data_IF_297147576320
#
_entry.id   IF_297147576320
#
_cell.length_a   1.000
_cell.length_b   1.000
_cell.length_c   1.000
_cell.angle_alpha   90.00
_cell.angle_beta   90.00
_cell.angle_gamma   90.00
#
_symmetry.space_group_name_H-M   'P 1'
#
loop_
_entity.id
_entity.type
_entity.pdbx_description
1 polymer ?
#
# COMPACT_ATOMS: atom_id res chain seq x y z
N UNK A 1 64.56 -3.88 6.94
CA UNK A 1 63.18 -3.76 7.52
C UNK A 1 62.92 -5.40 7.52
N UNK A 2 63.03 -5.62 8.63
CA UNK A 2 62.38 -6.99 9.22
C UNK A 2 60.82 -7.28 9.11
N UNK A 3 60.49 -7.48 8.15
CA UNK A 3 59.03 -8.14 8.31
C UNK A 3 58.39 -8.86 9.26
N UNK A 4 57.87 -8.45 10.36
CA UNK A 4 56.78 -9.13 11.03
C UNK A 4 55.98 -10.10 10.55
N UNK A 5 55.89 -11.65 10.24
CA UNK A 5 54.61 -12.24 9.70
C UNK A 5 53.54 -12.36 10.99
N UNK A 6 52.30 -12.38 10.66
CA UNK A 6 51.57 -12.34 11.75
C UNK A 6 51.57 -13.71 11.88
N UNK A 7 51.25 -14.41 12.86
CA UNK A 7 50.80 -15.39 13.84
C UNK A 7 49.68 -16.39 13.40
N UNK A 8 49.40 -17.62 12.87
CA UNK A 8 48.48 -18.44 13.10
C UNK A 8 47.13 -17.87 14.28
N UNK A 9 48.26 -17.85 15.32
CA UNK A 9 46.54 -18.01 16.60
C UNK A 9 46.32 -16.72 16.69
N UNK A 10 47.03 -15.44 16.19
CA UNK A 10 46.48 -13.42 16.45
C UNK A 10 45.77 -13.61 15.18
N UNK A 11 45.30 -14.45 14.42
CA UNK A 11 44.35 -14.49 13.11
C UNK A 11 43.03 -14.90 14.16
N UNK A 12 43.54 -16.56 14.36
CA UNK A 12 42.13 -17.09 14.55
C UNK A 12 42.32 -16.71 16.08
N UNK A 13 42.28 -15.50 16.95
CA UNK A 13 41.24 -15.13 17.75
C UNK A 13 40.79 -13.86 17.68
N UNK A 14 41.16 -12.98 16.54
CA UNK A 14 40.67 -11.76 15.88
C UNK A 14 39.32 -12.40 15.22
N UNK A 15 38.93 -13.65 14.35
CA UNK A 15 38.17 -14.04 13.69
C UNK A 15 36.86 -14.27 14.86
N UNK A 16 37.74 -14.85 15.84
CA UNK A 16 36.61 -15.80 16.66
C UNK A 16 35.83 -14.22 17.64
N UNK A 17 36.37 -13.51 17.95
CA UNK A 17 36.08 -12.50 18.41
C UNK A 17 34.99 -11.58 17.81
N UNK A 18 35.58 -10.68 16.75
CA UNK A 18 34.46 -10.56 15.34
C UNK A 18 33.19 -11.46 15.70
N UNK A 19 33.38 -12.73 15.42
CA UNK A 19 32.35 -13.59 15.37
C UNK A 19 31.49 -13.31 16.07
N UNK A 20 31.85 -13.47 17.74
CA UNK A 20 30.97 -13.37 18.82
C UNK A 20 30.59 -11.73 18.88
N UNK A 21 31.22 -10.59 18.27
CA UNK A 21 30.51 -9.80 18.41
C UNK A 21 29.52 -9.35 17.38
N UNK A 22 29.73 -9.99 16.25
CA UNK A 22 28.96 -10.10 15.21
C UNK A 22 27.62 -10.73 15.67
N UNK A 23 27.30 -12.27 15.99
CA UNK A 23 26.16 -12.79 16.98
C UNK A 23 25.39 -11.22 18.12
N UNK A 24 26.52 -10.92 18.46
CA UNK A 24 26.04 -9.92 19.53
C UNK A 24 24.85 -8.60 19.22
N UNK A 25 25.67 -8.50 17.84
CA UNK A 25 24.57 -7.10 16.99
C UNK A 25 23.94 -7.87 16.59
N UNK A 26 23.82 -8.64 16.17
CA UNK A 26 22.52 -9.24 14.67
C UNK A 26 21.47 -9.77 15.87
N UNK A 27 21.78 -10.05 16.86
CA UNK A 27 20.74 -10.41 18.07
C UNK A 27 20.38 -8.91 19.24
N UNK A 28 20.66 -7.96 19.02
CA UNK A 28 20.14 -6.63 19.04
C UNK A 28 19.25 -5.78 18.08
N UNK A 29 19.64 -6.51 16.91
CA UNK A 29 18.99 -5.90 15.53
C UNK A 29 17.96 -6.43 15.81
N UNK A 30 16.27 -6.10 15.45
CA UNK A 30 15.37 -6.89 14.62
C UNK A 30 15.01 -6.35 13.18
N UNK A 31 16.01 -7.94 12.60
CA UNK A 31 15.73 -7.10 11.04
C UNK A 31 14.56 -6.82 10.70
N UNK A 32 13.95 -8.26 10.70
CA UNK A 32 12.67 -8.28 10.03
C UNK A 32 11.75 -6.71 10.55
N UNK A 33 11.66 -6.46 11.09
CA UNK A 33 10.87 -5.23 11.39
C UNK A 33 11.64 -3.97 10.87
N UNK A 34 12.57 -3.95 10.80
CA UNK A 34 13.21 -3.15 10.10
C UNK A 34 12.72 -3.05 8.12
N UNK A 35 12.62 -4.61 7.94
CA UNK A 35 12.11 -4.64 6.55
C UNK A 35 10.57 -4.24 6.73
N UNK A 36 9.96 -4.28 7.81
CA UNK A 36 8.51 -4.03 7.48
C UNK A 36 8.21 -2.81 7.78
N UNK A 37 9.11 -1.67 8.04
CA UNK A 37 8.79 -0.46 8.34
C UNK A 37 9.39 0.07 7.15
N UNK A 38 10.62 -0.48 6.38
CA UNK A 38 10.81 0.24 4.58
C UNK A 38 9.66 -0.37 4.03
N UNK A 39 8.84 -1.58 3.88
CA UNK A 39 7.51 -1.88 3.46
C UNK A 39 6.25 -0.85 3.50
N UNK A 40 6.33 -0.88 4.82
CA UNK A 40 5.32 0.28 5.21
C UNK A 40 5.69 1.84 4.74
N UNK A 41 6.39 2.28 4.74
CA UNK A 41 7.31 3.85 3.86
C UNK A 41 6.88 3.84 2.48
N UNK A 42 7.33 2.35 1.96
CA UNK A 42 7.09 2.01 0.75
C UNK A 42 5.39 2.38 0.31
N UNK A 43 4.79 1.52 0.69
CA UNK A 43 3.15 1.59 0.85
C UNK A 43 2.58 2.93 0.78
N UNK A 44 3.51 3.47 1.31
CA UNK A 44 2.86 5.35 2.26
C UNK A 44 3.30 6.29 0.83
N UNK A 45 4.75 6.17 0.21
CA UNK A 45 4.79 6.49 -0.83
C UNK A 45 4.04 6.45 -1.82
N UNK A 46 3.68 4.82 -2.20
CA UNK A 46 3.02 4.58 -3.25
C UNK A 46 1.46 5.23 -3.18
N UNK A 47 0.88 5.05 -1.95
CA UNK A 47 -0.41 5.82 -1.83
C UNK A 47 -0.44 7.10 -2.02
N UNK A 48 0.48 7.71 -1.43
CA UNK A 48 0.53 9.06 -2.06
C UNK A 48 0.73 9.54 -3.39
N UNK A 49 1.70 9.19 -4.04
CA UNK A 49 1.92 9.21 -5.64
C UNK A 49 0.41 8.87 -6.09
N UNK A 50 -0.23 7.75 -6.21
CA UNK A 50 -1.57 7.45 -6.61
C UNK A 50 -2.89 8.27 -6.14
N UNK A 51 -2.99 8.78 -4.96
CA UNK A 51 -3.79 9.95 -4.28
C UNK A 51 -3.24 11.16 -5.30
N UNK A 52 -1.88 11.87 -5.41
CA UNK A 52 -1.60 12.67 -6.25
C UNK A 52 -2.21 12.26 -7.96
N UNK A 53 -1.81 11.41 -8.08
CA UNK A 53 -2.29 11.31 -9.44
C UNK A 53 -3.71 11.54 -10.04
N UNK A 54 -4.60 10.77 -9.04
CA UNK A 54 -6.24 11.03 -9.06
C UNK A 54 -6.47 12.31 -8.54
N UNK A 55 -5.90 13.24 -8.07
CA UNK A 55 -6.14 14.65 -7.56
C UNK A 55 -5.58 15.57 -9.17
N UNK A 56 -4.38 15.42 -9.65
CA UNK A 56 -4.04 16.06 -11.28
C UNK A 56 -5.32 15.53 -12.41
N UNK A 57 -5.93 14.08 -12.40
CA UNK A 57 -6.78 13.60 -13.51
C UNK A 57 -8.14 14.37 -12.98
N UNK A 58 -8.26 14.64 -11.85
CA UNK A 58 -9.44 15.12 -11.74
C UNK A 58 -9.65 16.89 -11.99
N UNK A 59 -8.40 17.44 -11.30
CA UNK A 59 -8.19 19.06 -11.96
C UNK A 59 -8.16 19.35 -13.38
N UNK A 60 -7.81 17.83 -14.36
CA UNK A 60 -7.54 18.30 -15.82
C UNK A 60 -8.85 17.84 -16.07
N UNK A 61 -9.91 16.73 -15.79
CA UNK A 61 -11.14 16.47 -16.17
C UNK A 61 -12.30 16.52 -15.73
N UNK A 62 -12.05 17.29 -14.51
CA UNK A 62 -13.25 17.41 -13.67
C UNK A 62 -13.82 15.90 -13.36
N UNK A 63 -13.64 15.09 -13.50
CA UNK A 63 -14.00 13.99 -13.32
C UNK A 63 -12.81 12.36 -12.48
N UNK A 64 -13.16 11.77 -12.22
CA UNK A 64 -12.65 10.94 -11.51
C UNK A 64 -12.45 9.63 -12.57
N UNK A 65 -11.57 8.81 -12.41
CA UNK A 65 -11.37 7.67 -13.57
C UNK A 65 -12.67 6.81 -13.39
N UNK A 66 -13.16 6.83 -12.07
CA UNK A 66 -14.31 5.18 -12.64
C UNK A 66 -15.85 6.38 -12.85
N UNK A 67 -15.66 7.57 -13.01
CA UNK A 67 -16.95 8.35 -13.46
C UNK A 67 -17.44 7.89 -15.52
N UNK A 68 -15.74 7.19 -16.09
CA UNK A 68 -15.94 7.32 -17.02
C UNK A 68 -16.38 6.10 -17.79
N UNK A 69 -16.48 4.96 -17.07
CA UNK A 69 -17.25 3.70 -17.24
C UNK A 69 -18.70 3.40 -17.96
N UNK A 70 -19.43 3.08 -18.81
CA UNK A 70 -20.75 2.54 -18.73
C UNK A 70 -21.48 1.94 -17.59
N UNK A 71 -22.67 2.59 -17.16
CA UNK A 71 -23.03 2.10 -15.57
C UNK A 71 -22.59 2.33 -14.80
N UNK A 72 -21.49 2.61 -14.66
CA UNK A 72 -21.54 3.58 -13.82
C UNK A 72 -22.09 5.29 -13.41
N UNK A 73 -21.96 5.89 -12.19
CA UNK A 73 -22.32 7.24 -11.83
C UNK A 73 -21.30 8.20 -12.47
N UNK A 74 -22.04 8.81 -13.57
CA UNK A 74 -21.09 10.41 -13.82
C UNK A 74 -20.73 11.49 -13.06
N UNK A 75 -22.12 11.00 -11.85
CA UNK A 75 -21.58 12.53 -10.85
C UNK A 75 -20.19 12.51 -9.73
N UNK A 76 -19.77 13.31 -9.95
CA UNK A 76 -18.80 13.16 -9.06
C UNK A 76 -18.57 12.88 -7.69
N UNK A 77 -20.13 13.46 -7.22
CA UNK A 77 -20.45 13.20 -5.49
C UNK A 77 -21.07 11.97 -5.48
N UNK A 78 -20.86 11.06 -6.09
CA UNK A 78 -20.99 9.25 -5.31
C UNK A 78 -19.58 8.93 -5.23
N UNK A 79 -19.76 7.92 -4.37
CA UNK A 79 -19.11 6.79 -3.10
C UNK A 79 -18.42 6.40 -4.46
N UNK A 80 -17.03 6.28 -3.98
CA UNK A 80 -16.17 5.28 -4.71
C UNK A 80 -15.00 4.15 -3.82
N UNK A 81 -15.34 3.34 -3.69
CA UNK A 81 -14.56 1.94 -2.80
C UNK A 81 -14.22 0.74 -3.36
N UNK A 82 -13.05 0.26 -3.41
CA UNK A 82 -12.32 -0.79 -4.10
C UNK A 82 -10.44 -0.99 -3.93
N UNK A 83 -10.55 -2.58 -4.26
CA UNK A 83 -9.01 -1.82 -4.56
C UNK A 83 -8.01 -1.03 -5.46
N UNK A 84 -6.76 -0.97 -5.55
CA UNK A 84 -6.44 -0.25 -6.50
C UNK A 84 -5.93 -0.51 -8.02
N UNK A 85 -6.48 -2.23 -8.07
CA UNK A 85 -6.42 -3.00 -9.47
C UNK A 85 -7.90 -2.94 -10.02
N UNK A 86 -9.01 -2.44 -9.09
CA UNK A 86 -9.93 -2.22 -10.03
C UNK A 86 -9.83 -0.79 -10.95
N UNK A 87 -10.55 -1.78 -12.03
CA UNK A 87 -10.31 -0.71 -13.23
C UNK A 87 -10.78 0.60 -13.32
N UNK A 88 -11.83 0.87 -12.23
CA UNK A 88 -12.24 2.27 -11.98
C UNK A 88 -10.85 3.35 -11.63
N UNK A 89 -10.58 2.86 -10.69
CA UNK A 89 -9.16 3.16 -10.05
C UNK A 89 -8.16 4.15 -11.03
N UNK A 90 -8.46 3.65 -12.75
CA UNK A 90 -7.53 4.04 -13.20
C UNK A 90 -6.13 3.34 -13.58
N UNK A 91 -5.60 2.75 -12.53
CA UNK A 91 -4.18 2.25 -12.98
C UNK A 91 -4.37 1.56 -13.55
N UNK A 92 -5.06 0.45 -13.66
CA UNK A 92 -4.98 -0.98 -14.66
C UNK A 92 -6.11 -0.52 -15.26
N UNK A 93 -6.61 -0.85 -16.35
CA UNK A 93 -7.45 -0.17 -18.07
C UNK A 93 -8.42 -1.18 -17.76
N UNK A 94 -9.61 -1.19 -18.57
CA UNK A 94 -10.19 -1.77 -19.06
C UNK A 94 -10.57 -2.59 -19.62
N UNK A 95 -9.46 -3.33 -20.73
CA UNK A 95 -9.12 -4.30 -21.39
C UNK A 95 -10.75 -4.39 -22.19
N UNK A 96 -11.41 -5.78 -22.08
CA UNK A 96 -12.76 -5.75 -22.45
C UNK A 96 -14.03 -5.71 -21.57
N UNK A 97 -13.90 -5.10 -20.61
CA UNK A 97 -15.04 -5.07 -19.66
C UNK A 97 -15.08 -3.06 -19.20
N UNK A 98 -16.23 -2.77 -19.42
CA UNK A 98 -16.93 -1.60 -19.20
C UNK A 98 -17.55 -1.33 -17.65
N UNK A 99 -16.80 -2.68 -16.53
CA UNK A 99 -17.26 -2.57 -15.59
C UNK A 99 -16.04 -1.58 -14.55
N UNK A 100 -16.28 -0.20 -13.78
CA UNK A 100 -15.54 0.28 -13.00
C UNK A 100 -15.33 -0.57 -11.92
N UNK A 101 -15.84 -1.64 -11.65
CA UNK A 101 -15.29 -2.20 -10.55
C UNK A 101 -15.27 -3.15 -10.85
N UNK A 102 -14.63 -3.70 -12.20
CA UNK A 102 -13.77 -4.83 -12.11
C UNK A 102 -12.49 -5.18 -11.61
N UNK A 103 -12.02 -6.34 -11.49
CA UNK A 103 -10.15 -6.18 -10.80
C UNK A 103 -10.04 -6.19 -12.40
N UNK A 104 -9.01 -5.60 -12.82
CA UNK A 104 -8.03 -6.13 -13.94
C UNK A 104 -6.76 -6.56 -14.08
N UNK A 105 -6.12 -7.32 -13.36
CA UNK A 105 -4.47 -7.89 -12.35
C UNK A 105 -4.32 -9.39 -13.32
N UNK A 106 -3.30 -9.17 -13.63
CA UNK A 106 -2.21 -10.62 -13.50
C UNK A 106 -1.46 -10.99 -12.67
N UNK A 107 -0.54 -11.91 -13.39
CA UNK A 107 0.73 -12.78 -12.18
C UNK A 107 1.60 -11.47 -12.53
N UNK A 108 1.47 -10.25 -13.33
CA UNK A 108 2.82 -9.52 -14.24
C UNK A 108 2.62 -8.21 -13.32
N UNK A 109 1.22 -8.27 -13.26
CA UNK A 109 0.53 -6.95 -12.98
C UNK A 109 -0.82 -6.53 -13.66
N UNK A 110 -1.45 -4.81 -13.59
CA UNK A 110 -2.30 -4.91 -14.46
C UNK A 110 -2.03 -5.26 -16.11
N UNK A 111 -3.34 -5.88 -16.41
CA UNK A 111 -3.18 -6.46 -17.65
C UNK A 111 -3.25 -5.74 -18.99
N UNK A 112 -4.02 -4.55 -18.62
CA UNK A 112 -3.89 -3.03 -19.63
C UNK A 112 -3.76 -1.61 -19.00
N UNK A 113 -3.22 -0.75 -19.44
CA UNK A 113 -2.85 0.54 -19.14
C UNK A 113 -3.87 1.25 -18.50
N UNK A 114 -4.67 1.69 -17.42
CA UNK A 114 -5.80 2.62 -17.34
C UNK A 114 -5.37 4.18 -17.60
N UNK A 115 -6.47 4.80 -17.36
CA UNK A 115 -6.44 6.60 -17.26
C UNK A 115 -5.51 6.90 -17.14
N UNK A 116 -5.05 6.70 -15.75
CA UNK A 116 -3.85 7.44 -15.15
C UNK A 116 -2.28 7.37 -15.62
N UNK A 117 -2.51 5.61 -16.17
CA UNK A 117 -1.22 5.90 -17.26
C UNK A 117 -1.28 6.30 -18.46
N UNK A 118 -2.55 5.91 -19.62
CA UNK A 118 -2.33 6.48 -20.76
C UNK A 118 -2.52 8.38 -20.35
N UNK A 119 -2.90 8.76 -19.50
CA UNK A 119 -2.62 10.49 -19.40
C UNK A 119 -1.26 10.82 -18.97
N UNK A 120 -0.34 10.14 -18.45
CA UNK A 120 0.87 10.17 -18.27
C UNK A 120 0.80 10.61 -16.25
N UNK A 121 -0.30 10.48 -16.11
CA UNK A 121 -0.34 11.05 -14.44
C UNK A 121 0.41 9.94 -13.58
N UNK A 122 0.57 9.05 -14.35
CA UNK A 122 1.23 7.95 -13.58
C UNK A 122 2.08 6.94 -14.59
N UNK A 123 3.46 6.39 -14.47
CA UNK A 123 4.29 5.70 -15.03
C UNK A 123 3.92 4.18 -15.37
N UNK A 124 4.03 3.56 -16.49
CA UNK A 124 3.39 2.18 -16.75
C UNK A 124 4.10 1.47 -15.34
N UNK A 125 5.16 1.58 -15.30
CA UNK A 125 5.86 0.51 -14.30
C UNK A 125 5.17 0.61 -12.82
N UNK A 126 4.33 1.76 -12.34
CA UNK A 126 3.22 1.62 -11.26
C UNK A 126 2.55 0.73 -11.32
N UNK A 127 1.64 -0.07 -12.47
CA UNK A 127 0.74 -1.15 -12.32
C UNK A 127 1.23 -1.97 -12.61
N UNK A 128 2.72 -2.25 -12.84
CA UNK A 128 3.41 -3.59 -12.60
C UNK A 128 4.13 -3.46 -10.76
N UNK A 129 3.66 -3.26 -10.04
CA UNK A 129 3.70 -3.04 -8.57
C UNK A 129 3.12 -4.46 -8.24
N UNK A 130 3.53 -4.94 -6.73
CA UNK A 130 3.09 -6.04 -6.37
C UNK A 130 1.59 -5.94 -6.02
N UNK A 131 1.20 -4.78 -5.99
CA UNK A 131 -0.50 -4.50 -5.36
C UNK A 131 -1.34 -4.95 -6.81
N UNK A 132 -0.96 -5.01 -7.95
CA UNK A 132 -1.46 -5.07 -9.02
C UNK A 132 -1.28 -6.27 -9.72
N UNK A 133 -1.30 -7.27 -8.58
CA UNK A 133 -0.81 -8.88 -9.31
C UNK A 133 -2.03 -9.30 -9.10
N UNK A 134 -2.39 -10.10 -9.49
CA UNK A 134 -3.62 -11.44 -9.17
C UNK A 134 -3.04 -12.03 -7.96
N UNK A 135 -1.64 -12.41 -7.66
CA UNK A 135 -1.25 -13.11 -6.97
C UNK A 135 -1.74 -12.56 -5.73
N UNK A 136 -1.34 -11.49 -5.31
CA UNK A 136 -1.37 -10.18 -4.25
C UNK A 136 -2.36 -10.71 -3.23
N UNK A 137 -2.12 -11.06 -2.12
CA UNK A 137 -2.89 -10.99 -1.07
C UNK A 137 -4.19 -9.83 -0.32
N UNK A 138 -5.02 -10.14 -0.28
CA UNK A 138 -5.98 -8.94 0.13
C UNK A 138 -5.53 -7.66 0.81
N UNK A 139 -5.02 -8.00 1.90
CA UNK A 139 -4.42 -7.44 3.34
C UNK A 139 -2.78 -7.07 2.78
N UNK A 140 -2.32 -7.02 1.20
CA UNK A 140 -1.33 -6.70 0.44
C UNK A 140 -1.21 -5.10 -0.23
N UNK A 141 -3.07 -5.57 -0.35
CA UNK A 141 -3.46 -4.27 -1.68
C UNK A 141 -3.70 -2.65 -1.27
N UNK A 142 -3.35 -1.84 -1.93
CA UNK A 142 -4.28 -0.79 -1.62
C UNK A 142 -5.68 -0.64 -1.82
N UNK A 143 -6.29 0.07 -0.73
CA UNK A 143 -7.88 0.17 -0.70
C UNK A 143 -8.27 1.70 -1.18
N UNK A 144 -8.75 2.23 -2.06
CA UNK A 144 -9.43 3.20 -2.55
C UNK A 144 -10.20 3.52 -2.08
N UNK A 145 -10.73 4.96 -1.23
CA UNK A 145 -12.16 4.98 -1.01
C UNK A 145 -12.32 6.45 -1.25
N UNK A 146 -13.88 6.97 -1.39
CA UNK A 146 -13.95 8.24 -1.92
C UNK A 146 -15.59 8.30 -1.10
N UNK A 147 -15.98 9.25 -0.15
CA UNK A 147 -17.34 9.73 0.44
C UNK A 147 -17.94 10.16 -0.76
N UNK A 148 -19.55 9.74 -0.22
CA UNK A 148 -20.57 10.96 -0.86
C UNK A 148 -20.11 12.49 -0.40
N UNK A 149 -20.41 13.13 -1.37
CA UNK A 149 -20.06 14.80 -1.65
C UNK A 149 -18.60 15.07 -0.99
N UNK A 150 -17.70 14.50 -0.63
CA UNK A 150 -16.34 15.13 -0.31
C UNK A 150 -15.49 14.67 -1.70
N UNK A 151 -14.76 15.74 -1.83
CA UNK A 151 -14.16 15.65 -3.30
C UNK A 151 -12.39 14.89 -2.83
N UNK A 152 -12.34 14.76 -1.34
CA UNK A 152 -11.17 13.93 -1.13
C UNK A 152 -10.76 12.21 -1.51
N UNK A 153 -10.21 11.75 -1.88
CA UNK A 153 -10.05 10.57 -2.02
C UNK A 153 -9.05 9.92 -0.82
N UNK A 154 -9.12 8.88 -0.51
CA UNK A 154 -8.21 8.25 0.47
C UNK A 154 -7.74 6.97 -0.21
N UNK A 155 -6.58 6.85 0.44
CA UNK A 155 -5.70 5.33 -0.02
C UNK A 155 -5.35 5.18 0.75
N UNK A 156 -5.71 3.79 1.31
CA UNK A 156 -5.46 2.75 2.80
C UNK A 156 -4.77 1.92 2.67
N UNK A 157 -4.40 1.15 3.73
CA UNK A 157 -3.10 -0.36 3.75
C UNK A 157 -3.34 -0.51 5.16
N UNK A 158 -2.60 -1.74 4.88
CA UNK A 158 -2.36 -2.93 6.26
C UNK A 158 -1.37 -2.14 6.84
N UNK A 159 -0.57 -1.69 7.75
CA UNK A 159 0.46 -1.51 7.50
C UNK A 159 1.22 -3.30 8.26
N UNK A 160 2.89 -3.15 7.71
CA UNK A 160 3.51 -4.46 8.28
C UNK A 160 4.06 -4.31 9.47
N UNK A 161 4.66 -3.43 9.95
CA UNK A 161 5.62 -2.92 10.98
C UNK A 161 5.02 -3.03 12.25
N UNK A 162 5.22 -3.79 13.27
CA UNK A 162 4.41 -3.32 14.71
C UNK A 162 4.74 -2.01 15.10
N UNK A 163 5.51 -1.43 14.71
CA UNK A 163 6.08 0.08 15.20
C UNK A 163 4.60 1.06 14.86
N UNK A 164 4.19 0.60 13.95
CA UNK A 164 2.84 1.46 13.22
C UNK A 164 1.45 0.43 13.71
N UNK A 165 1.43 -0.92 13.66
CA UNK A 165 0.50 -1.74 14.58
C UNK A 165 -0.01 -1.11 15.65
N UNK A 166 1.20 -1.17 16.85
CA UNK A 166 1.16 -0.39 18.37
C UNK A 166 0.30 1.05 18.14
N UNK A 167 0.34 1.63 17.35
CA UNK A 167 -0.69 2.50 17.19
C UNK A 167 -2.26 2.73 17.13
N UNK A 168 -3.01 1.76 16.99
CA UNK A 168 -3.82 1.30 16.61
C UNK A 168 -4.88 1.38 18.34
N UNK A 169 -6.03 1.30 18.46
CA UNK A 169 -6.79 1.02 19.49
C UNK A 169 -6.94 2.70 20.39
N UNK A 170 -8.13 3.06 21.17
CA UNK A 170 -8.27 4.42 21.48
C UNK A 170 -8.76 5.30 20.44
N UNK A 171 -9.36 6.43 21.23
CA UNK A 171 -10.13 7.44 20.07
C UNK A 171 -9.68 8.50 19.63
N UNK A 172 -8.16 8.37 20.19
CA UNK A 172 -7.03 9.15 19.03
C UNK A 172 -6.08 8.24 18.39
N UNK A 173 -6.85 7.24 17.76
CA UNK A 173 -6.05 6.50 17.01
C UNK A 173 -6.00 7.07 15.59
N UNK A 174 -4.12 6.67 14.94
CA UNK A 174 -3.68 7.34 13.77
C UNK A 174 -4.14 6.86 12.97
N UNK A 175 -4.89 5.52 13.39
CA UNK A 175 -5.12 4.23 12.19
C UNK A 175 -6.34 3.99 11.77
N UNK A 176 -6.86 3.95 10.59
CA UNK A 176 -8.46 3.77 10.35
C UNK A 176 -9.13 2.24 10.87
N UNK A 177 -10.47 2.16 10.65
CA UNK A 177 -10.92 1.43 10.43
C UNK A 177 -11.71 1.16 8.96
N UNK A 178 -11.87 0.20 8.32
CA UNK A 178 -12.68 0.57 6.96
C UNK A 178 -13.64 -0.37 7.65
N UNK A 179 -14.85 -0.03 6.89
CA UNK A 179 -16.17 -0.58 7.07
C UNK A 179 -16.46 -1.46 4.96
N UNK A 180 -16.41 -2.74 5.10
CA UNK A 180 -16.50 -3.04 3.74
C UNK A 180 -17.74 -3.86 3.59
N UNK A 181 -18.30 -3.30 2.81
CA UNK A 181 -19.46 -3.86 2.08
C UNK A 181 -19.68 -4.22 0.53
N UNK A 182 -19.70 -5.92 0.67
CA UNK A 182 -19.98 -7.01 -0.73
C UNK A 182 -18.08 -6.89 -1.70
N UNK A 183 -17.24 -6.83 -0.80
CA UNK A 183 -16.25 -6.82 -0.66
C UNK A 183 -15.40 -5.49 -0.50
N UNK A 184 -15.98 -4.19 -0.67
CA UNK A 184 -15.71 -2.95 -1.00
C UNK A 184 -15.60 -2.19 -0.06
N UNK A 185 -14.60 -1.48 0.32
CA UNK A 185 -14.51 0.24 1.06
C UNK A 185 -15.71 0.58 1.11
N UNK A 186 -16.96 0.84 2.08
CA UNK A 186 -18.19 1.64 2.60
C UNK A 186 -17.89 2.57 3.15
N UNK A 187 -16.96 2.79 3.72
CA UNK A 187 -16.73 4.07 4.77
C UNK A 187 -15.47 3.79 5.60
N UNK A 188 -15.01 4.70 5.91
CA UNK A 188 -13.56 5.08 6.97
C UNK A 188 -13.99 6.03 8.44
N UNK A 189 -13.29 4.97 9.27
CA UNK A 189 -14.09 5.46 10.23
C UNK A 189 -12.33 5.58 11.36
N UNK A 190 -12.44 6.00 13.08
CA UNK A 190 -11.15 5.64 13.95
C UNK A 190 -10.77 4.40 13.98
N UNK A 191 -10.25 3.53 13.99
CA UNK A 191 -9.62 2.55 14.70
C UNK A 191 -9.28 2.12 15.78
N UNK A 192 -10.70 2.45 16.84
CA UNK A 192 -10.55 2.82 18.19
C UNK A 192 -10.41 1.13 18.89
N UNK A 193 -10.73 0.30 18.36
CA UNK A 193 -10.04 -0.94 19.26
C UNK A 193 -9.10 -1.85 18.53
N UNK A 194 -7.72 -2.21 18.87
CA UNK A 194 -6.72 -2.81 18.23
C UNK A 194 -6.81 -4.09 18.03
N UNK A 195 -6.62 -4.33 16.28
CA UNK A 195 -6.83 -5.39 15.65
C UNK A 195 -6.48 -7.01 16.82
N UNK A 196 -7.16 -8.19 17.09
CA UNK A 196 -6.34 -8.94 17.63
C UNK A 196 -5.59 -9.87 15.97
N UNK A 197 -6.38 -9.87 15.17
CA UNK A 197 -6.24 -10.27 13.38
C UNK A 197 -5.51 -9.33 12.57
N UNK A 198 -4.24 -8.91 11.94
CA UNK A 198 -3.85 -8.27 11.09
C UNK A 198 -4.01 -9.36 9.64
N UNK A 199 -4.43 -10.26 9.55
CA UNK A 199 -4.24 -11.45 8.38
C UNK A 199 -5.31 -10.66 7.49
N UNK A 200 -6.92 -10.50 8.03
CA UNK A 200 -7.99 -10.45 7.19
C UNK A 200 -8.73 -8.93 7.06
N UNK A 201 -8.55 -8.56 6.14
CA UNK A 201 -9.01 -7.20 5.57
C UNK A 201 -10.53 -6.12 6.52
N UNK A 202 -11.01 -7.25 7.07
CA UNK A 202 -12.38 -7.08 7.57
C UNK A 202 -12.29 -6.93 9.31
N UNK A 203 -11.14 -6.91 9.70
CA UNK A 203 -10.32 -7.07 11.21
C UNK A 203 -9.45 -5.94 11.41
N UNK A 204 -8.42 -5.82 10.16
CA UNK A 204 -7.44 -5.35 10.36
C UNK A 204 -7.39 -3.47 10.62
N UNK A 205 -6.68 -2.87 11.23
CA UNK A 205 -6.87 -1.77 11.32
C UNK A 205 -5.49 -1.28 9.86
N UNK A 206 -6.19 0.38 9.36
CA UNK A 206 -5.19 0.53 7.91
C UNK A 206 -4.79 2.22 8.12
N UNK A 207 -3.51 2.22 7.93
CA UNK A 207 -2.75 3.66 7.43
C UNK A 207 -3.73 4.30 6.02
N UNK A 208 -4.11 5.59 6.04
CA UNK A 208 -4.42 6.00 4.78
C UNK A 208 -4.17 7.47 4.64
N UNK A 209 -3.85 7.90 3.55
CA UNK A 209 -3.30 8.95 2.96
C UNK A 209 -4.70 9.31 2.13
N UNK A 210 -4.90 10.81 2.14
CA UNK A 210 -4.09 11.93 3.62
C UNK A 210 -3.90 11.55 4.90
N UNK A 211 -3.12 11.86 5.89
CA UNK A 211 -3.15 11.12 7.02
C UNK A 211 -4.08 12.36 7.99
N UNK A 212 -5.00 12.04 8.61
CA UNK A 212 -6.20 13.61 9.20
C UNK A 212 -5.73 12.66 10.57
#
# INVERSE_FOLDING_TARGET
MKSRGFTLIELLVVITLIGVLAVAVLSALNPIEQINKARDAGKRADASQLLTALDRYFASNEKFPWNNYTGYNTSVDVAFGGTADMVGVGVCGNGVTTDALAVNSTTAGCADDGYLINTQELKEQFGKRPYFRSSTLATDRLQVYKAVNEPSVSVCFIPSSKATRDKAGGPNSSLKDLTFTGGRVSGIGICSTAPSDWTTVDSACFVCIPEE
#
